data_IF_593283418406
#
_entry.id   IF_593283418406
#
_cell.length_a   1.000
_cell.length_b   1.000
_cell.length_c   1.000
_cell.angle_alpha   90.00
_cell.angle_beta   90.00
_cell.angle_gamma   90.00
#
_symmetry.space_group_name_H-M   'P 1'
#
loop_
_entity.id
_entity.type
_entity.pdbx_description
1 polymer ?
#
# COMPACT_ATOMS: atom_id res chain seq x y z
N UNK A 1 7.75 37.19 21.03
CA UNK A 1 7.34 37.03 22.57
C UNK A 1 7.87 36.05 23.29
N UNK A 2 8.07 36.50 24.58
CA UNK A 2 8.60 35.24 25.69
C UNK A 2 7.06 35.24 26.37
N UNK A 3 7.32 33.66 26.86
CA UNK A 3 6.48 32.72 27.33
C UNK A 3 6.27 33.43 28.92
N UNK A 4 5.20 33.43 29.42
CA UNK A 4 5.32 34.14 30.77
C UNK A 4 5.50 33.18 31.77
N UNK A 5 5.23 31.91 31.57
CA UNK A 5 5.04 30.58 32.50
C UNK A 5 6.94 30.11 32.47
N UNK A 6 7.43 30.02 30.87
CA UNK A 6 8.95 29.10 31.03
C UNK A 6 9.92 30.47 30.75
N UNK A 7 9.81 32.21 30.63
CA UNK A 7 10.41 33.09 29.95
C UNK A 7 10.97 32.43 28.59
N UNK A 8 10.86 31.77 28.02
CA UNK A 8 11.63 31.21 26.74
C UNK A 8 11.08 32.09 25.57
N UNK A 9 11.82 32.62 24.48
CA UNK A 9 11.10 33.24 23.27
C UNK A 9 10.82 32.24 22.70
N UNK A 10 9.39 32.40 21.81
CA UNK A 10 8.70 31.75 21.11
C UNK A 10 8.51 32.56 19.68
N UNK A 11 9.04 31.64 18.75
CA UNK A 11 9.52 32.68 17.45
C UNK A 11 7.88 32.45 16.55
N UNK A 12 8.11 33.79 15.67
CA UNK A 12 7.00 34.21 15.07
C UNK A 12 6.17 33.19 14.15
N UNK A 13 6.56 31.61 13.52
CA UNK A 13 6.01 30.61 13.02
C UNK A 13 5.62 29.55 14.26
N UNK A 14 5.96 30.23 15.43
CA UNK A 14 5.06 29.46 16.74
C UNK A 14 3.99 29.86 17.72
N UNK A 15 3.58 30.77 16.84
CA UNK A 15 2.31 31.65 17.42
C UNK A 15 0.76 30.25 17.46
N UNK A 16 0.61 29.81 18.43
CA UNK A 16 -0.12 28.81 18.92
C UNK A 16 -0.71 29.46 20.01
N UNK A 17 -1.79 28.89 20.34
CA UNK A 17 -3.29 29.29 21.55
C UNK A 17 -1.95 28.74 22.92
N UNK A 18 -0.81 27.74 22.48
CA UNK A 18 -0.48 27.27 23.87
C UNK A 18 1.28 27.45 23.15
N UNK A 19 2.39 27.35 24.48
CA UNK A 19 3.56 27.60 24.40
C UNK A 19 4.14 25.73 24.20
N UNK A 20 4.86 26.07 22.78
CA UNK A 20 5.31 24.47 22.40
C UNK A 20 6.42 24.00 23.06
N UNK A 21 7.06 24.88 24.28
CA UNK A 21 8.03 24.03 25.05
C UNK A 21 7.54 23.63 26.80
N UNK A 22 6.13 24.31 27.26
CA UNK A 22 6.05 24.01 28.59
C UNK A 22 4.35 23.70 28.54
N UNK A 23 3.80 23.88 27.30
CA UNK A 23 2.36 23.64 27.30
C UNK A 23 1.59 24.42 27.75
N UNK A 24 2.24 25.52 28.29
CA UNK A 24 1.06 26.76 28.97
C UNK A 24 0.59 27.51 28.14
N UNK A 25 -0.77 28.25 28.57
CA UNK A 25 -1.51 28.97 27.63
C UNK A 25 -1.12 30.49 27.69
N UNK A 26 -0.59 30.98 26.59
CA UNK A 26 0.02 32.30 25.79
C UNK A 26 -1.31 33.78 26.29
N UNK A 27 -2.10 33.09 26.05
CA UNK A 27 -3.45 34.11 25.98
C UNK A 27 -3.79 34.37 27.30
N UNK A 28 -4.00 36.12 27.56
CA UNK A 28 -4.10 36.06 28.86
C UNK A 28 -5.32 35.97 29.39
N UNK A 29 -5.97 35.84 28.98
CA UNK A 29 -7.80 35.06 28.90
C UNK A 29 -8.12 33.59 28.82
N UNK A 30 -8.39 32.90 29.99
CA UNK A 30 -9.29 31.28 29.89
C UNK A 30 -9.62 31.81 28.22
N UNK A 31 -9.59 30.25 27.51
CA UNK A 31 -10.81 29.98 26.26
C UNK A 31 -12.16 30.60 26.69
N UNK A 32 -12.90 31.02 25.83
CA UNK A 32 -14.09 30.95 25.96
C UNK A 32 -15.15 29.52 26.22
N UNK A 33 -16.00 28.96 26.59
CA UNK A 33 -16.48 27.46 26.31
C UNK A 33 -16.55 27.34 24.97
N UNK A 34 -17.20 28.59 24.29
CA UNK A 34 -17.40 28.95 22.75
C UNK A 34 -15.96 27.80 21.53
N UNK A 35 -15.03 28.34 22.93
CA UNK A 35 -13.41 28.29 21.99
C UNK A 35 -12.86 27.30 22.40
N UNK A 36 -13.53 26.60 23.50
CA UNK A 36 -13.30 24.74 24.24
C UNK A 36 -13.76 24.00 23.32
N UNK A 37 -15.15 24.41 22.85
CA UNK A 37 -15.75 23.18 22.39
C UNK A 37 -15.66 23.33 20.71
N UNK A 38 -14.85 24.25 20.25
CA UNK A 38 -14.25 23.95 18.81
C UNK A 38 -12.89 23.63 18.56
N UNK A 39 -12.26 23.70 20.01
CA UNK A 39 -10.82 22.88 20.00
C UNK A 39 -10.90 21.40 20.43
N UNK A 40 -12.60 21.21 20.78
CA UNK A 40 -12.46 19.63 20.76
C UNK A 40 -13.18 19.23 19.88
N UNK A 41 -13.82 19.65 19.49
CA UNK A 41 -14.49 19.91 17.82
C UNK A 41 -13.51 19.40 16.80
N UNK A 42 -12.64 20.01 17.00
CA UNK A 42 -11.56 19.40 15.42
C UNK A 42 -10.87 18.62 15.85
N UNK A 43 -10.44 18.06 17.10
CA UNK A 43 -9.93 16.68 17.14
C UNK A 43 -10.82 15.33 16.88
N UNK A 44 -12.24 15.34 16.94
CA UNK A 44 -12.41 14.48 16.42
C UNK A 44 -12.66 14.00 15.47
N UNK A 45 -12.99 15.41 14.20
CA UNK A 45 -12.82 14.67 13.01
C UNK A 45 -12.10 14.61 12.07
N UNK A 46 -10.97 14.90 12.90
CA UNK A 46 -9.29 13.98 11.99
C UNK A 46 -9.14 12.64 12.38
N UNK A 47 -10.08 12.28 13.63
CA UNK A 47 -10.19 11.05 13.77
C UNK A 47 -11.54 10.26 13.22
N UNK A 48 -12.39 10.78 12.74
CA UNK A 48 -13.37 10.26 11.50
C UNK A 48 -12.40 9.77 10.63
N UNK A 49 -12.27 10.89 10.15
CA UNK A 49 -11.36 10.87 8.33
C UNK A 49 -10.45 9.93 8.47
N UNK A 50 -9.44 9.51 9.68
CA UNK A 50 -8.60 8.17 10.08
C UNK A 50 -9.09 7.13 9.87
N UNK A 51 -10.45 6.82 10.51
CA UNK A 51 -11.24 5.69 10.55
C UNK A 51 -11.92 5.23 9.17
N UNK A 52 -12.00 6.19 8.13
CA UNK A 52 -12.61 6.00 6.69
C UNK A 52 -11.73 6.38 5.58
N UNK A 53 -10.63 5.91 5.30
CA UNK A 53 -9.48 6.14 4.62
C UNK A 53 -9.81 6.36 3.11
N UNK A 54 -10.90 5.80 3.10
CA UNK A 54 -11.73 5.79 1.61
C UNK A 54 -12.37 7.34 1.31
N UNK A 55 -12.74 8.14 2.11
CA UNK A 55 -13.50 9.20 2.12
C UNK A 55 -12.50 10.62 2.34
N UNK A 56 -11.20 9.93 1.83
CA UNK A 56 -10.81 11.43 1.67
C UNK A 56 -9.72 12.06 2.76
N UNK A 57 -9.50 10.44 3.64
CA UNK A 57 -8.01 11.30 4.97
C UNK A 57 -7.23 10.50 4.04
N UNK A 58 -6.03 10.78 4.41
CA UNK A 58 -4.04 10.04 4.48
C UNK A 58 -4.64 9.24 5.25
N UNK A 59 -4.18 7.95 4.47
CA UNK A 59 -3.82 6.64 5.24
C UNK A 59 -3.16 6.95 5.95
N UNK A 60 -3.75 6.26 7.43
CA UNK A 60 -2.08 6.19 8.29
C UNK A 60 -0.70 5.56 7.67
N UNK A 61 0.32 5.64 8.08
CA UNK A 61 1.77 5.07 7.42
C UNK A 61 1.75 3.20 7.18
N UNK A 62 1.08 2.45 8.52
CA UNK A 62 1.06 1.09 9.05
C UNK A 62 -0.30 0.80 7.71
N UNK A 63 -1.74 1.43 7.41
CA UNK A 63 -2.38 1.08 6.71
C UNK A 63 -2.20 0.84 5.02
N UNK A 64 -1.32 2.18 5.03
CA UNK A 64 -0.44 2.41 3.12
C UNK A 64 0.64 1.15 3.02
N UNK A 65 1.45 0.41 4.25
CA UNK A 65 2.28 -0.50 4.09
C UNK A 65 1.84 -1.61 3.74
N UNK A 66 0.32 -2.06 4.55
CA UNK A 66 -0.36 -3.22 4.67
C UNK A 66 -0.97 -3.39 3.30
N UNK A 67 -1.57 -1.97 3.10
CA UNK A 67 -2.41 -2.40 1.74
C UNK A 67 -1.48 -2.82 0.37
N UNK A 68 -0.14 -1.90 0.25
CA UNK A 68 0.48 -1.77 -0.57
C UNK A 68 1.36 -2.96 -0.34
N UNK A 69 1.77 -3.74 0.15
CA UNK A 69 2.20 -5.32 0.66
C UNK A 69 1.26 -6.21 -0.38
N UNK A 70 -0.33 -5.82 0.37
CA UNK A 70 -1.28 -6.92 -0.18
C UNK A 70 -0.77 -6.73 -1.64
N UNK A 71 -1.78 -5.63 -2.20
CA UNK A 71 -1.66 -5.52 -3.70
C UNK A 71 -0.31 -6.22 -4.52
N UNK A 72 0.72 -5.89 -4.07
CA UNK A 72 1.94 -6.46 -4.31
C UNK A 72 2.40 -8.01 -4.75
N UNK A 73 1.28 -8.54 -3.46
CA UNK A 73 1.01 -10.16 -3.29
C UNK A 73 0.56 -10.32 -4.68
N UNK A 74 -0.27 -9.85 -4.65
CA UNK A 74 -1.89 -10.12 -5.73
C UNK A 74 -1.29 -10.06 -7.15
N UNK A 75 -0.24 -8.98 -7.28
CA UNK A 75 0.14 -9.11 -8.61
C UNK A 75 1.24 -10.13 -8.58
N UNK A 76 2.00 -10.41 -7.62
CA UNK A 76 3.21 -11.59 -7.92
C UNK A 76 2.30 -12.77 -8.33
N UNK A 77 1.31 -13.32 -7.62
CA UNK A 77 0.34 -14.40 -8.00
C UNK A 77 -0.18 -14.24 -9.08
N UNK A 78 -0.83 -13.39 -9.58
CA UNK A 78 -1.76 -13.09 -11.27
C UNK A 78 -0.71 -13.03 -11.72
N UNK A 79 0.56 -13.15 -11.89
CA UNK A 79 1.73 -12.72 -12.58
C UNK A 79 2.51 -14.09 -12.78
N UNK A 80 2.01 -15.49 -11.69
CA UNK A 80 2.76 -16.94 -11.73
C UNK A 80 1.89 -17.51 -11.93
N UNK A 81 0.66 -17.24 -11.89
CA UNK A 81 -0.79 -17.84 -12.32
C UNK A 81 -0.31 -17.84 -13.98
N UNK A 82 -0.27 -16.67 -14.67
CA UNK A 82 -0.14 -16.40 -16.17
C UNK A 82 0.95 -17.35 -16.85
N UNK A 83 2.54 -17.04 -15.73
CA UNK A 83 3.18 -17.69 -16.40
C UNK A 83 3.11 -19.19 -16.64
N UNK A 84 2.51 -19.92 -14.97
CA UNK A 84 2.03 -20.98 -15.13
C UNK A 84 1.45 -21.78 -16.84
N UNK A 85 0.43 -21.11 -16.68
CA UNK A 85 -0.21 -21.10 -18.05
C UNK A 85 0.54 -20.89 -19.36
N UNK A 86 1.54 -20.15 -19.41
CA UNK A 86 1.80 -19.80 -20.87
C UNK A 86 2.91 -21.56 -20.75
N UNK A 87 3.85 -21.36 -19.75
CA UNK A 87 4.73 -22.81 -19.84
C UNK A 87 3.90 -23.93 -20.25
N UNK A 88 3.00 -23.98 -19.19
CA UNK A 88 1.66 -25.91 -19.90
C UNK A 88 1.70 -25.98 -21.60
N UNK A 89 1.02 -24.80 -21.78
CA UNK A 89 1.00 -24.75 -22.98
C UNK A 89 2.20 -25.26 -24.21
N UNK A 90 3.21 -24.27 -23.84
CA UNK A 90 4.78 -24.42 -24.57
C UNK A 90 5.28 -25.83 -24.13
N UNK A 91 4.86 -26.55 -23.36
CA UNK A 91 5.37 -28.08 -22.88
C UNK A 91 4.22 -29.14 -23.81
N UNK A 92 2.93 -29.08 -23.48
CA UNK A 92 1.84 -29.26 -24.42
C UNK A 92 2.55 -29.36 -26.06
N UNK A 93 2.34 -28.13 -26.15
CA UNK A 93 2.80 -27.80 -27.83
C UNK A 93 4.32 -28.64 -28.28
N UNK A 94 4.99 -28.85 -27.09
CA UNK A 94 6.41 -29.36 -27.47
C UNK A 94 6.18 -30.85 -27.77
N UNK A 95 5.08 -31.53 -26.82
CA UNK A 95 5.20 -32.83 -27.00
C UNK A 95 4.15 -33.44 -28.11
N UNK A 96 3.61 -32.47 -28.38
CA UNK A 96 2.67 -32.62 -29.60
C UNK A 96 3.33 -32.47 -30.52
N UNK A 97 4.14 -31.64 -30.77
CA UNK A 97 4.80 -31.85 -32.40
C UNK A 97 6.06 -32.92 -31.95
N UNK A 98 6.15 -33.16 -31.51
CA UNK A 98 7.70 -34.31 -31.16
C UNK A 98 7.11 -35.62 -31.46
N UNK A 99 5.85 -35.78 -30.79
CA UNK A 99 4.45 -37.11 -31.22
C UNK A 99 3.84 -37.34 -32.43
N UNK A 100 3.82 -36.38 -32.71
CA UNK A 100 3.33 -35.74 -34.66
C UNK A 100 4.73 -36.11 -35.51
N UNK A 101 5.81 -35.81 -35.00
CA UNK A 101 7.15 -36.39 -35.66
C UNK A 101 7.32 -37.65 -35.54
N UNK A 102 7.23 -38.09 -34.18
CA UNK A 102 7.57 -39.88 -34.18
C UNK A 102 6.61 -40.52 -35.09
N UNK A 103 5.29 -39.97 -34.81
CA UNK A 103 4.42 -41.12 -35.91
C UNK A 103 4.95 -40.50 -37.35
N UNK A 104 5.29 -39.71 -37.62
CA UNK A 104 5.34 -39.51 -39.42
C UNK A 104 6.67 -40.09 -39.48
N UNK A 105 7.77 -40.33 -38.59
CA UNK A 105 8.86 -41.12 -39.48
C UNK A 105 8.81 -42.54 -38.67
N UNK A 106 7.79 -42.95 -37.92
CA UNK A 106 7.75 -44.49 -37.19
C UNK A 106 7.44 -45.31 -38.58
N UNK A 107 6.95 -45.15 -39.18
CA UNK A 107 6.54 -46.00 -40.40
C UNK A 107 7.77 -46.51 -41.96
N UNK A 108 8.47 -44.76 -41.46
CA UNK A 108 9.75 -45.39 -42.46
C UNK A 108 10.88 -46.34 -41.72
N UNK A 109 11.11 -46.09 -40.55
CA UNK A 109 11.78 -47.06 -39.54
C UNK A 109 11.30 -48.32 -39.68
N UNK A 110 9.77 -48.55 -39.52
CA UNK A 110 9.54 -49.82 -39.61
C UNK A 110 9.78 -50.51 -40.82
N UNK A 111 9.73 -49.75 -42.06
CA UNK A 111 9.91 -50.49 -43.35
C UNK A 111 11.41 -50.51 -43.58
N UNK A 112 12.05 -49.47 -43.05
CA UNK A 112 13.49 -49.91 -43.08
C UNK A 112 14.25 -51.11 -42.27
N UNK A 113 13.75 -51.07 -41.10
CA UNK A 113 13.86 -52.30 -40.24
C UNK A 113 13.24 -53.65 -40.50
N UNK A 114 12.34 -53.36 -42.09
CA UNK A 114 11.58 -54.78 -41.89
C UNK A 114 12.24 -55.42 -43.31
N UNK A 115 13.39 -54.58 -43.84
CA UNK A 115 13.95 -54.95 -45.07
C UNK A 115 15.66 -55.47 -44.71
N UNK A 116 15.83 -55.88 -43.44
CA UNK A 116 17.02 -56.18 -42.68
C UNK A 116 17.07 -57.92 -42.45
#
# INVERSE_FOLDING_TARGET
MKCPRCGKRIGFNQRGTTCPKCGAWLLSRPPSEHMQEHMSRGQDKDAFLNDFPWIGGTPGKRAMAFTAIWITLLVVLALSILLCFITMHFVLALVLVFLTALVGVLPRLFLEGSRI
#
